data_IF_618752251697
#
_entry.id   IF_618752251697
#
_cell.length_a   1.000
_cell.length_b   1.000
_cell.length_c   1.000
_cell.angle_alpha   90.00
_cell.angle_beta   90.00
_cell.angle_gamma   90.00
#
_symmetry.space_group_name_H-M   'P 1'
#
loop_
_entity.id
_entity.type
_entity.pdbx_description
1 polymer ?
#
# COMPACT_ATOMS: atom_id res chain seq x y z
N UNK A 1 8.71 -26.99 6.57
CA UNK A 1 7.66 -26.36 6.10
C UNK A 1 8.19 -26.03 5.04
N UNK A 2 8.03 -25.63 3.91
CA UNK A 2 7.95 -25.68 2.30
C UNK A 2 7.77 -23.91 2.59
N UNK A 3 9.26 -22.90 2.10
CA UNK A 3 8.35 -21.66 1.27
C UNK A 3 7.34 -21.68 -0.40
N UNK A 4 6.46 -22.02 -0.24
CA UNK A 4 5.65 -22.28 -1.33
C UNK A 4 4.95 -21.28 -1.50
N UNK A 5 4.65 -20.69 -2.81
CA UNK A 5 3.15 -19.73 -2.93
C UNK A 5 1.82 -20.48 -3.11
N UNK A 6 1.21 -20.19 -2.70
CA UNK A 6 0.13 -21.06 -2.91
C UNK A 6 -1.20 -19.93 -3.61
N UNK A 7 -1.53 -20.57 -4.92
CA UNK A 7 -2.57 -19.46 -5.76
C UNK A 7 -4.10 -20.35 -5.32
N UNK A 8 -4.85 -19.66 -5.25
CA UNK A 8 -6.32 -19.91 -5.06
C UNK A 8 -7.14 -19.81 -6.65
N UNK A 9 -6.85 -20.91 -7.44
CA UNK A 9 -7.88 -20.52 -8.70
C UNK A 9 -9.21 -20.96 -8.56
N UNK A 10 -9.59 -21.76 -7.86
CA UNK A 10 -10.84 -21.97 -7.79
C UNK A 10 -11.24 -22.46 -6.23
N UNK A 11 -12.52 -22.51 -5.65
CA UNK A 11 -13.13 -22.98 -4.60
C UNK A 11 -13.69 -21.44 -3.88
N UNK A 12 -14.03 -21.02 -2.52
CA UNK A 12 -14.28 -20.20 -2.12
C UNK A 12 -13.17 -19.07 -1.88
N UNK A 13 -14.05 -17.91 -2.36
CA UNK A 13 -13.18 -16.65 -2.46
C UNK A 13 -13.07 -16.23 -0.90
N UNK A 14 -14.03 -16.45 -0.13
CA UNK A 14 -13.49 -15.95 1.06
C UNK A 14 -12.49 -16.79 2.13
N UNK A 15 -12.77 -17.92 1.61
CA UNK A 15 -11.50 -18.86 2.42
C UNK A 15 -10.29 -18.52 1.53
N UNK A 16 -9.91 -17.89 0.29
CA UNK A 16 -8.73 -17.31 -0.58
C UNK A 16 -8.14 -15.94 0.31
N UNK A 17 -9.14 -15.22 0.39
CA UNK A 17 -8.98 -13.60 0.69
C UNK A 17 -8.49 -13.66 2.23
N UNK A 18 -9.00 -14.91 3.38
CA UNK A 18 -9.11 -14.85 4.34
C UNK A 18 -7.67 -15.21 4.73
N UNK A 19 -7.18 -16.20 3.99
CA UNK A 19 -5.79 -17.19 3.84
C UNK A 19 -4.47 -16.05 3.18
N UNK A 20 -4.71 -15.08 1.99
CA UNK A 20 -4.23 -13.91 1.43
C UNK A 20 -3.68 -12.74 2.42
N UNK A 21 -5.13 -12.57 3.53
CA UNK A 21 -4.57 -11.47 4.43
C UNK A 21 -4.54 -12.03 6.00
N UNK A 22 -3.57 -13.33 5.86
CA UNK A 22 -3.42 -13.67 7.34
C UNK A 22 -2.04 -13.28 7.83
N UNK A 23 -1.73 -11.62 7.94
CA UNK A 23 -0.98 -11.26 8.25
C UNK A 23 -0.08 -11.63 9.89
N UNK A 24 1.54 -12.25 9.95
CA UNK A 24 1.57 -12.92 11.38
C UNK A 24 1.35 -12.14 12.28
N UNK A 25 1.30 -12.46 13.19
CA UNK A 25 1.17 -11.73 14.70
C UNK A 25 -0.49 -10.66 14.93
N UNK A 26 -1.30 -10.46 13.32
CA UNK A 26 -2.44 -9.99 13.98
C UNK A 26 -4.04 -10.88 13.49
N UNK A 27 -3.39 -11.69 12.38
CA UNK A 27 -4.49 -12.88 12.34
C UNK A 27 -4.18 -14.41 12.53
N UNK A 28 -4.38 -15.31 12.92
CA UNK A 28 -3.96 -17.01 12.88
C UNK A 28 -3.97 -17.08 11.70
N UNK A 29 -2.74 -17.91 11.40
CA UNK A 29 -2.89 -18.67 10.06
C UNK A 29 -3.71 -19.68 9.80
N UNK A 30 -4.16 -19.79 8.35
CA UNK A 30 -5.19 -20.53 7.78
C UNK A 30 -4.62 -22.09 7.46
N UNK A 31 -5.16 -22.96 7.63
CA UNK A 31 -4.73 -24.01 7.71
C UNK A 31 -5.71 -24.46 6.22
N UNK A 32 -4.82 -24.76 5.26
CA UNK A 32 -5.59 -25.05 3.65
C UNK A 32 -4.50 -26.56 3.25
N UNK A 33 -5.39 -27.31 2.50
CA UNK A 33 -4.49 -28.43 2.10
C UNK A 33 -3.60 -29.25 3.11
N UNK A 34 -3.86 -29.21 4.35
CA UNK A 34 -2.65 -29.42 5.33
C UNK A 34 -1.69 -28.72 5.61
N UNK A 35 -1.44 -27.22 5.08
CA UNK A 35 -0.63 -26.36 4.79
C UNK A 35 -0.66 -25.63 5.83
N UNK A 36 0.11 -24.55 6.50
CA UNK A 36 -0.24 -23.41 7.09
C UNK A 36 0.38 -22.18 6.08
N UNK A 37 -0.92 -21.18 5.71
CA UNK A 37 -0.91 -20.32 5.06
C UNK A 37 -0.96 -19.17 6.19
N UNK A 38 0.02 -17.99 5.56
CA UNK A 38 0.20 -16.71 5.89
C UNK A 38 -0.35 -15.43 4.70
N UNK A 39 -0.02 -14.35 4.84
CA UNK A 39 -0.25 -13.17 4.09
C UNK A 39 0.65 -14.06 2.90
N UNK A 40 0.18 -13.38 1.73
CA UNK A 40 1.34 -13.76 0.45
C UNK A 40 1.82 -12.99 -0.06
N UNK A 41 1.79 -10.74 0.68
CA UNK A 41 2.55 -10.65 0.76
C UNK A 41 4.02 -10.65 0.73
N UNK A 42 4.10 -11.85 2.23
CA UNK A 42 6.27 -12.16 2.60
C UNK A 42 6.35 -13.34 0.78
N UNK A 43 5.79 -13.56 0.17
CA UNK A 43 6.44 -13.87 -0.95
C UNK A 43 6.00 -13.33 -2.19
N UNK A 44 4.73 -12.93 -2.44
CA UNK A 44 4.56 -12.08 -4.09
C UNK A 44 3.51 -11.39 -3.49
N UNK A 45 3.95 -9.67 -2.72
CA UNK A 45 3.16 -8.69 -2.81
C UNK A 45 2.47 -8.01 -3.99
N UNK A 46 3.00 -8.62 -5.21
CA UNK A 46 2.34 -7.56 -6.63
C UNK A 46 2.44 -9.33 -7.55
N UNK A 47 1.48 -9.78 -7.44
CA UNK A 47 1.58 -11.20 -8.04
C UNK A 47 1.77 -10.81 -10.28
N UNK A 48 2.64 -10.70 -10.64
CA UNK A 48 2.81 -9.83 -11.77
C UNK A 48 2.90 -11.42 -12.63
N UNK A 49 3.94 -12.21 -12.09
CA UNK A 49 4.47 -13.74 -12.86
C UNK A 49 3.03 -14.26 -12.79
N UNK A 50 2.27 -14.17 -11.71
CA UNK A 50 0.69 -15.57 -11.46
C UNK A 50 -0.08 -15.09 -12.46
N UNK A 51 -0.38 -13.50 -12.78
CA UNK A 51 -1.64 -13.36 -13.97
C UNK A 51 -0.68 -13.42 -15.07
N UNK A 52 0.19 -13.54 -15.50
CA UNK A 52 0.82 -13.46 -16.55
C UNK A 52 0.51 -15.05 -17.09
N UNK A 53 1.25 -15.63 -16.18
CA UNK A 53 1.05 -17.20 -16.51
C UNK A 53 -0.50 -17.91 -16.39
N UNK A 54 -0.90 -17.16 -15.42
CA UNK A 54 -2.46 -17.11 -16.06
C UNK A 54 -3.25 -17.21 -17.52
N UNK A 55 -2.26 -16.14 -18.61
CA UNK A 55 -2.53 -16.02 -19.78
C UNK A 55 -2.99 -14.33 -20.32
N UNK A 56 -2.66 -13.60 -19.09
CA UNK A 56 -2.87 -12.01 -19.20
C UNK A 56 -2.07 -11.52 -20.34
N UNK A 57 -2.75 -10.77 -21.44
CA UNK A 57 -1.68 -10.66 -22.59
C UNK A 57 -1.46 -8.90 -22.09
N UNK A 58 -1.59 -8.11 -21.12
CA UNK A 58 -1.55 -6.75 -20.47
C UNK A 58 -1.39 -6.96 -18.78
N UNK A 59 -0.50 -6.32 -18.42
CA UNK A 59 -0.42 -6.25 -16.94
C UNK A 59 -0.14 -4.85 -15.95
N UNK A 60 -1.42 -4.56 -15.25
CA UNK A 60 -1.17 -2.73 -14.79
C UNK A 60 -1.03 -3.62 -13.42
N UNK A 61 0.11 -2.75 -13.16
CA UNK A 61 0.50 -3.70 -11.88
C UNK A 61 0.23 -2.76 -10.65
N UNK A 62 0.05 -2.09 -9.51
CA UNK A 62 -0.49 -1.52 -8.94
C UNK A 62 0.53 -1.19 -7.00
N UNK A 63 1.22 -0.72 -7.38
CA UNK A 63 2.50 -1.32 -6.14
C UNK A 63 2.31 0.62 -4.81
N UNK A 64 1.93 -0.13 -3.77
CA UNK A 64 1.48 0.68 -2.87
C UNK A 64 2.68 1.35 -2.12
N UNK A 65 4.08 0.28 -2.25
CA UNK A 65 5.29 0.40 -1.16
C UNK A 65 5.68 1.87 -1.90
N UNK A 66 5.94 2.94 -0.50
CA UNK A 66 6.96 3.68 -0.91
C UNK A 66 8.29 3.72 -1.46
N UNK A 67 9.00 3.95 -2.52
CA UNK A 67 10.47 3.87 -3.26
C UNK A 67 11.41 4.52 -2.18
N UNK A 68 12.40 4.19 -2.19
CA UNK A 68 13.63 4.79 -0.91
C UNK A 68 13.46 6.31 -1.32
N UNK A 69 13.63 7.25 -2.03
CA UNK A 69 13.69 8.51 -2.06
C UNK A 69 12.71 8.96 -1.67
N UNK A 70 11.20 8.42 -1.99
CA UNK A 70 9.92 9.25 -1.26
C UNK A 70 10.14 9.31 0.22
N UNK A 71 10.66 8.02 0.77
CA UNK A 71 10.49 7.65 2.21
C UNK A 71 11.60 8.71 2.77
N UNK A 72 13.07 8.86 2.27
CA UNK A 72 13.91 9.62 2.64
C UNK A 72 13.38 11.12 2.50
N UNK A 73 12.88 11.65 1.56
CA UNK A 73 12.41 12.87 1.29
C UNK A 73 11.22 13.06 2.95
N UNK A 74 10.14 12.36 2.85
CA UNK A 74 9.18 12.07 4.53
C UNK A 74 10.12 12.24 5.54
N UNK A 75 10.97 11.59 5.78
CA UNK A 75 12.06 11.70 6.94
C UNK A 75 12.68 12.92 7.11
N UNK A 76 13.54 13.61 5.69
CA UNK A 76 13.88 14.94 5.75
C UNK A 76 12.73 15.79 6.24
N UNK A 77 11.11 15.62 5.89
CA UNK A 77 10.42 16.83 6.45
C UNK A 77 9.97 16.68 7.93
N UNK A 78 10.22 14.84 8.35
CA UNK A 78 9.84 14.93 9.49
C UNK A 78 10.74 15.25 10.32
N UNK A 79 12.01 15.66 10.40
CA UNK A 79 12.91 15.54 11.21
C UNK A 79 13.09 17.53 11.07
N UNK A 80 13.13 18.23 9.92
CA UNK A 80 12.82 19.38 10.04
C UNK A 80 11.53 20.38 10.85
N UNK A 81 10.45 19.36 10.69
CA UNK A 81 9.28 19.91 11.25
C UNK A 81 9.39 19.29 13.39
N UNK A 82 9.98 18.51 12.84
CA UNK A 82 10.88 18.20 15.05
C UNK A 82 12.15 19.41 14.72
N UNK A 83 12.71 19.56 14.60
CA UNK A 83 13.86 20.69 14.77
C UNK A 83 12.72 21.90 14.81
N UNK A 84 11.97 22.37 14.16
CA UNK A 84 11.11 23.88 14.30
C UNK A 84 10.31 23.68 15.62
N UNK A 85 9.63 22.18 16.21
CA UNK A 85 8.61 22.08 17.64
C UNK A 85 9.90 22.26 18.56
N UNK A 86 10.82 21.92 18.41
CA UNK A 86 11.88 21.78 19.47
C UNK A 86 12.24 23.17 19.47
N UNK A 87 12.69 24.17 18.45
CA UNK A 87 12.93 25.58 18.92
C UNK A 87 11.61 26.32 19.55
N UNK A 88 10.44 25.72 19.47
CA UNK A 88 9.24 26.51 20.08
C UNK A 88 9.01 25.92 21.46
N UNK A 89 9.60 25.07 21.37
CA UNK A 89 9.45 24.38 22.69
C UNK A 89 10.38 24.84 23.64
N UNK A 90 11.51 25.65 23.21
CA UNK A 90 12.66 26.05 23.53
C UNK A 90 12.32 27.24 24.18
N UNK A 91 11.54 27.96 23.52
CA UNK A 91 11.12 29.38 24.36
C UNK A 91 10.45 29.40 25.07
N UNK A 92 9.21 28.07 25.54
CA UNK A 92 8.75 28.13 26.97
C UNK A 92 9.28 27.73 28.02
N UNK A 93 8.66 28.46 28.96
CA UNK A 93 8.97 28.57 30.55
C UNK A 93 9.62 26.69 31.14
N UNK A 94 10.55 26.62 31.81
CA UNK A 94 11.06 25.58 32.21
C UNK A 94 10.22 24.16 32.79
N UNK A 95 9.27 24.98 33.46
CA UNK A 95 8.15 24.17 33.86
C UNK A 95 7.17 23.07 32.48
N UNK A 96 6.85 24.25 31.73
CA UNK A 96 6.03 23.76 30.15
C UNK A 96 7.09 22.61 29.37
N UNK A 97 8.47 23.14 29.29
CA UNK A 97 9.35 22.35 28.76
C UNK A 97 9.51 21.02 29.47
N UNK A 98 9.58 21.24 30.85
CA UNK A 98 10.16 19.79 31.50
C UNK A 98 8.73 18.77 31.02
N UNK A 99 7.44 19.23 31.23
CA UNK A 99 6.22 18.88 31.22
C UNK A 99 6.30 18.09 29.43
N UNK A 100 6.59 18.52 28.62
CA UNK A 100 6.30 18.27 26.90
C UNK A 100 7.55 17.53 27.18
N UNK A 101 8.48 17.26 27.66
CA UNK A 101 10.29 16.64 27.30
C UNK A 101 9.82 15.20 27.95
N UNK A 102 8.82 15.10 29.56
CA UNK A 102 8.24 14.02 30.04
C UNK A 102 7.34 13.35 28.89
N UNK A 103 6.30 13.63 28.70
CA UNK A 103 5.36 13.67 27.47
C UNK A 103 5.74 13.23 26.65
N UNK A 104 6.92 13.40 25.84
CA UNK A 104 7.27 13.06 24.92
C UNK A 104 8.46 11.62 24.58
N UNK A 105 8.91 12.14 25.76
CA UNK A 105 9.49 10.45 26.50
C UNK A 105 8.88 9.78 27.16
N UNK A 106 7.37 9.69 27.21
CA UNK A 106 6.53 8.60 27.74
C UNK A 106 6.13 8.01 26.53
N UNK A 107 5.61 9.01 25.13
CA UNK A 107 5.16 8.70 24.11
C UNK A 107 6.65 8.09 23.56
N UNK A 108 7.52 8.19 23.69
CA UNK A 108 8.83 7.55 22.79
C UNK A 108 9.42 6.38 24.03
N UNK A 109 8.66 6.18 24.94
CA UNK A 109 8.70 4.55 25.53
C UNK A 109 8.16 3.73 25.33
N UNK A 110 7.10 3.98 23.89
CA UNK A 110 6.73 3.17 23.00
C UNK A 110 7.54 2.93 21.97
N UNK A 111 8.77 3.19 21.72
CA UNK A 111 9.29 3.21 21.04
C UNK A 111 9.42 1.50 20.51
N UNK A 112 9.78 1.19 19.22
CA UNK A 112 9.23 0.14 18.45
C UNK A 112 9.51 -1.07 19.09
N UNK A 113 8.20 -1.81 19.11
CA UNK A 113 8.13 -2.57 19.98
C UNK A 113 8.54 -4.32 18.93
N UNK A 114 9.19 -5.25 19.11
CA UNK A 114 9.30 -6.45 18.24
C UNK A 114 8.44 -6.37 17.19
N UNK A 115 7.35 -6.52 17.36
CA UNK A 115 6.52 -6.30 16.26
C UNK A 115 6.78 -5.03 15.29
N UNK A 116 6.51 -3.63 15.88
CA UNK A 116 7.20 -2.60 14.91
C UNK A 116 8.26 -2.73 13.71
N UNK A 117 9.33 -3.23 14.52
CA UNK A 117 10.74 -4.00 13.22
C UNK A 117 10.79 -5.09 12.57
N UNK A 118 9.34 -6.00 13.03
CA UNK A 118 9.02 -7.08 12.31
C UNK A 118 8.62 -6.56 11.02
N UNK A 119 7.20 -5.54 11.40
CA UNK A 119 6.50 -5.55 10.27
C UNK A 119 7.61 -4.44 9.33
N UNK A 120 8.70 -3.52 9.49
CA UNK A 120 9.18 -2.64 9.13
C UNK A 120 10.10 -3.50 8.07
N UNK A 121 10.76 -4.49 8.84
CA UNK A 121 11.42 -5.56 8.36
C UNK A 121 10.38 -5.70 6.66
N UNK A 122 9.41 -6.81 7.29
CA UNK A 122 8.79 -7.10 6.40
C UNK A 122 8.27 -6.66 4.81
N UNK A 123 7.48 -5.03 5.14
CA UNK A 123 7.67 -3.74 4.09
C UNK A 123 8.80 -3.83 3.50
N UNK A 124 10.02 -3.80 4.08
CA UNK A 124 11.46 -3.89 3.19
C UNK A 124 11.34 -4.78 1.76
N UNK A 125 11.35 -6.07 2.84
CA UNK A 125 11.15 -6.98 2.03
C UNK A 125 10.18 -7.25 0.83
N UNK A 126 9.13 -6.53 1.21
CA UNK A 126 7.81 -6.70 0.10
C UNK A 126 8.01 -5.50 -0.83
N UNK A 127 8.70 -4.49 -0.60
CA UNK A 127 9.06 -3.34 -1.47
C UNK A 127 9.91 -3.97 -2.69
N UNK A 128 11.03 -4.73 -2.03
CA UNK A 128 12.07 -5.30 -3.18
C UNK A 128 11.35 -6.45 -3.76
N UNK A 129 10.63 -7.18 -3.57
CA UNK A 129 10.09 -8.31 -4.17
C UNK A 129 9.05 -7.66 -4.76
N UNK A 130 8.30 -6.81 -4.38
CA UNK A 130 7.02 -6.06 -5.35
C UNK A 130 8.33 -5.05 -6.25
N UNK A 131 8.94 -4.46 -6.36
CA UNK A 131 9.18 -3.80 -7.53
C UNK A 131 10.12 -4.52 -8.24
N UNK A 132 10.51 -6.03 -7.94
CA UNK A 132 11.61 -6.69 -9.03
C UNK A 132 10.03 -7.23 -9.69
N UNK A 133 8.49 -7.24 -9.22
CA UNK A 133 7.74 -7.89 -10.11
C UNK A 133 6.85 -7.36 -11.13
N UNK A 134 7.06 -6.02 -10.42
CA UNK A 134 6.69 -4.99 -10.77
C UNK A 134 7.55 -4.36 -12.62
N UNK A 135 8.67 -5.42 -12.47
CA UNK A 135 9.34 -4.99 -13.84
C UNK A 135 8.64 -5.62 -15.19
N UNK A 136 7.96 -6.84 -14.49
CA UNK A 136 7.59 -7.39 -15.46
C UNK A 136 6.21 -6.65 -16.60
N UNK A 137 5.26 -5.75 -15.26
CA UNK A 137 4.38 -5.53 -15.35
C UNK A 137 4.41 -4.42 -17.01
N UNK A 138 3.40 -3.94 -17.87
CA UNK A 138 3.38 -3.20 -18.88
C UNK A 138 3.29 -2.12 -18.47
N UNK A 139 2.33 -1.83 -17.30
CA UNK A 139 2.31 -0.49 -16.51
C UNK A 139 2.37 -0.72 -15.37
N UNK A 140 3.02 0.24 -13.97
CA UNK A 140 2.94 0.46 -12.94
C UNK A 140 2.49 1.67 -12.31
N UNK A 141 1.21 1.33 -11.57
CA UNK A 141 0.81 2.65 -10.45
C UNK A 141 1.50 2.63 -9.23
N UNK A 142 1.65 3.53 -8.90
CA UNK A 142 2.30 3.93 -7.76
C UNK A 142 1.77 4.83 -6.75
N UNK A 143 0.67 4.53 -6.55
CA UNK A 143 -0.67 5.74 -5.16
C UNK A 143 0.09 5.73 -3.83
N UNK A 144 1.91 5.74 -3.83
CA UNK A 144 2.28 5.49 -2.47
C UNK A 144 2.27 7.36 -1.19
N UNK A 145 1.58 7.10 -0.43
CA UNK A 145 1.42 8.09 0.64
C UNK A 145 2.75 7.66 1.97
N UNK A 146 4.18 8.34 2.13
CA UNK A 146 4.78 8.18 2.77
C UNK A 146 4.43 8.54 4.17
N UNK A 147 4.98 7.48 5.26
CA UNK A 147 4.10 8.12 6.34
C UNK A 147 2.71 7.63 6.78
N UNK A 148 2.15 7.03 5.74
CA UNK A 148 1.15 6.77 6.18
C UNK A 148 1.35 5.23 7.02
N UNK A 149 0.35 5.02 8.35
CA UNK A 149 0.74 3.75 8.83
C UNK A 149 -0.54 2.59 8.67
N UNK A 150 0.24 1.34 8.80
CA UNK A 150 -0.50 0.36 8.40
C UNK A 150 -2.12 0.47 9.34
N UNK A 151 -2.15 0.63 10.11
CA UNK A 151 -3.41 0.50 11.33
C UNK A 151 -4.22 1.96 10.89
N UNK A 152 -4.16 2.79 9.79
CA UNK A 152 -4.71 4.28 9.52
C UNK A 152 -6.38 3.80 8.96
N UNK A 153 -7.40 3.16 9.54
CA UNK A 153 -8.40 2.92 8.89
C UNK A 153 -9.39 3.82 9.01
N UNK A 154 -8.94 5.29 9.97
CA UNK A 154 -10.10 6.02 10.20
C UNK A 154 -10.22 7.00 8.61
N UNK A 155 -9.43 7.22 8.03
CA UNK A 155 -9.06 8.12 6.80
C UNK A 155 -8.86 7.52 5.74
N UNK A 156 -9.92 6.90 4.95
CA UNK A 156 -9.74 5.77 4.39
C UNK A 156 -9.52 6.77 2.90
N UNK A 157 -10.27 8.22 3.03
CA UNK A 157 -10.67 9.08 1.62
C UNK A 157 -9.98 9.08 1.10
N UNK A 158 -8.38 9.40 2.10
CA UNK A 158 -6.38 10.11 1.17
C UNK A 158 -6.53 9.04 0.36
N UNK A 159 -6.13 7.40 0.88
CA UNK A 159 -5.87 6.46 0.33
C UNK A 159 -6.60 6.19 -1.57
N UNK A 160 -7.87 6.23 -0.90
CA UNK A 160 -8.75 6.48 -2.11
C UNK A 160 -8.32 7.66 -3.49
N UNK A 161 -8.46 8.75 -2.65
CA UNK A 161 -8.26 9.84 -3.26
C UNK A 161 -6.71 9.54 -4.19
N UNK A 162 -5.20 9.36 -3.65
CA UNK A 162 -4.31 9.35 -4.06
C UNK A 162 -4.31 7.96 -4.56
N UNK A 163 -4.86 7.00 -4.74
CA UNK A 163 -4.85 5.80 -6.09
C UNK A 163 -5.72 6.93 -7.58
N UNK A 164 -6.92 6.98 -7.05
CA UNK A 164 -7.53 8.21 -7.89
C UNK A 164 -6.76 9.19 -8.93
N UNK A 165 -6.40 10.28 -8.43
CA UNK A 165 -4.76 10.89 -8.96
C UNK A 165 -3.91 10.11 -9.35
N UNK A 166 -3.39 8.97 -9.07
CA UNK A 166 -2.31 8.25 -9.81
C UNK A 166 -3.00 7.92 -10.84
N UNK A 167 -4.33 6.84 -11.00
CA UNK A 167 -4.89 6.41 -12.36
C UNK A 167 -5.34 7.41 -13.36
N UNK A 168 -5.63 8.58 -12.78
CA UNK A 168 -5.95 9.75 -13.73
C UNK A 168 -5.00 10.04 -14.33
N UNK A 169 -3.44 10.47 -13.81
CA UNK A 169 -2.26 10.78 -13.97
C UNK A 169 -1.24 10.14 -15.27
N UNK A 170 -1.52 8.80 -15.02
CA UNK A 170 -1.46 7.89 -16.21
C UNK A 170 -2.38 7.14 -17.34
N UNK A 171 -3.91 7.82 -16.93
CA UNK A 171 -5.16 7.25 -17.99
C UNK A 171 -4.69 7.43 -19.89
N UNK A 172 -3.70 8.54 -19.85
CA UNK A 172 -3.24 8.01 -21.48
C UNK A 172 -2.37 7.29 -21.66
N UNK A 173 -1.67 6.45 -20.60
CA UNK A 173 -0.60 5.71 -20.82
C UNK A 173 -1.42 4.18 -20.76
N UNK A 174 -2.44 4.54 -20.05
CA UNK A 174 -3.45 2.61 -19.88
C UNK A 174 -4.24 2.77 -20.72
N UNK A 175 -4.94 3.72 -21.53
CA UNK A 175 -5.55 3.57 -22.70
C UNK A 175 -4.52 3.34 -23.65
N UNK A 176 -3.36 3.63 -24.13
CA UNK A 176 -2.84 2.68 -24.86
C UNK A 176 -1.96 1.42 -24.62
N UNK A 177 -1.98 1.34 -23.57
CA UNK A 177 -1.45 0.19 -22.88
C UNK A 177 -2.62 -1.16 -23.30
N UNK A 178 -3.78 -0.62 -22.80
CA UNK A 178 -5.24 -1.58 -23.17
C UNK A 178 -5.81 -1.35 -24.27
N UNK A 179 -5.41 -0.76 -25.14
CA UNK A 179 -5.85 -0.65 -26.73
C UNK A 179 -7.67 -0.26 -26.43
N UNK A 180 -7.97 0.43 -24.93
CA UNK A 180 -9.46 0.85 -24.92
C UNK A 180 -9.32 2.74 -25.42
N UNK A 181 -10.13 2.94 -26.10
CA UNK A 181 -9.99 3.81 -27.23
C UNK A 181 -10.73 4.60 -25.83
N UNK A 182 -10.57 6.01 -26.46
CA UNK A 182 -10.54 7.34 -25.50
C UNK A 182 -12.41 7.20 -24.58
N UNK A 183 -12.47 6.78 -23.50
CA UNK A 183 -13.33 6.56 -22.57
C UNK A 183 -14.19 7.68 -22.30
N UNK A 184 -13.50 8.82 -22.50
CA UNK A 184 -14.50 9.96 -23.03
C UNK A 184 -15.53 9.93 -23.76
N UNK A 185 -14.70 9.14 -25.02
CA UNK A 185 -16.46 9.47 -26.16
C UNK A 185 -17.74 8.41 -25.40
N UNK A 186 -17.28 7.78 -24.85
CA UNK A 186 -18.15 6.50 -24.65
C UNK A 186 -19.49 6.97 -23.32
N UNK A 187 -18.68 7.69 -22.71
CA UNK A 187 -19.31 8.66 -21.12
C UNK A 187 -20.53 9.27 -21.86
N UNK A 188 -19.88 9.99 -23.01
CA UNK A 188 -20.63 11.56 -23.76
C UNK A 188 -22.17 10.85 -24.59
N UNK A 189 -21.95 10.01 -25.00
CA UNK A 189 -22.78 8.75 -25.44
C UNK A 189 -23.81 8.35 -24.93
N UNK A 190 -23.11 7.89 -23.15
CA UNK A 190 -24.27 7.33 -22.72
C UNK A 190 -25.25 8.46 -22.02
N UNK A 191 -24.97 9.20 -21.58
CA UNK A 191 -25.11 10.65 -21.47
C UNK A 191 -26.40 11.07 -21.81
N UNK A 192 -26.59 11.21 -23.34
CA UNK A 192 -27.15 11.77 -23.87
C UNK A 192 -28.59 10.92 -24.83
N UNK A 193 -28.69 9.57 -23.97
CA UNK A 193 -29.77 8.25 -24.54
C UNK A 193 -30.43 8.33 -23.21
N UNK A 194 -30.27 8.85 -21.74
CA UNK A 194 -31.26 8.70 -21.05
C UNK A 194 -32.33 10.16 -21.11
N UNK A 195 -31.98 10.75 -21.85
CA UNK A 195 -33.03 12.51 -21.79
C UNK A 195 -33.80 12.05 -22.74
N UNK A 196 -34.16 11.11 -23.42
CA UNK A 196 -35.16 11.15 -24.60
C UNK A 196 -36.56 10.10 -23.97
N UNK A 197 -36.60 9.34 -22.99
CA UNK A 197 -38.00 8.91 -22.54
C UNK A 197 -37.89 8.93 -21.38
N UNK A 198 -39.19 9.76 -21.49
CA UNK A 198 -40.30 10.33 -20.25
C UNK A 198 -41.18 11.11 -21.35
#
# INVERSE_FOLDING_TARGET
MAREEVIFATGPIALAVRASVSIPGIFKPVTYQGKLCVDGGVVSPVPVAVVKQAGAHRVIAVNVFPTTPQLRTYLEQAQRQRAEWEAHVASRPLLVRLMLRLRQELIRSVSPLVFDVIMRAMQSMEYHIGEMACREADVVLRPTIPGSHWLEFYHPEKFIQRGEEEALRLLPVLQRATGALDLSTTMAQQSGTVALTS
#
